data_IF_014458524828
#
_entry.id   IF_014458524828
#
_cell.length_a   1.000
_cell.length_b   1.000
_cell.length_c   1.000
_cell.angle_alpha   90.00
_cell.angle_beta   90.00
_cell.angle_gamma   90.00
#
_symmetry.space_group_name_H-M   'P 1'
#
loop_
_entity.id
_entity.type
_entity.pdbx_description
1 polymer ?
#
# COMPACT_ATOMS: atom_id res chain seq x y z
N UNK A 1 8.75 -23.58 49.98
CA UNK A 1 8.88 -22.22 49.42
C UNK A 1 7.78 -23.00 48.13
N UNK A 2 6.47 -22.22 48.23
CA UNK A 2 5.45 -22.93 47.18
C UNK A 2 5.79 -21.80 46.30
N UNK A 3 5.92 -22.29 44.56
CA UNK A 3 5.76 -21.24 43.46
C UNK A 3 4.48 -21.30 42.81
N UNK A 4 3.60 -20.42 42.81
CA UNK A 4 2.35 -20.04 42.56
C UNK A 4 2.66 -19.69 41.21
N UNK A 5 2.69 -20.97 40.07
CA UNK A 5 2.41 -20.73 38.88
C UNK A 5 1.34 -20.30 38.65
N UNK A 6 1.46 -18.48 38.04
CA UNK A 6 0.02 -17.73 37.50
C UNK A 6 -0.03 -18.33 35.72
N UNK A 7 -1.02 -18.93 35.69
CA UNK A 7 -1.80 -19.86 34.44
C UNK A 7 -2.45 -18.27 34.11
N UNK A 8 -1.78 -17.24 33.34
CA UNK A 8 -2.63 -16.11 32.36
C UNK A 8 -2.91 -16.79 31.39
N UNK A 9 -4.64 -17.34 31.47
CA UNK A 9 -4.94 -17.79 30.78
C UNK A 9 -5.44 -16.61 30.00
N UNK A 10 -5.28 -16.29 28.49
CA UNK A 10 -5.67 -15.32 27.59
C UNK A 10 -7.36 -15.81 27.04
N UNK A 11 -7.81 -14.94 27.45
CA UNK A 11 -9.17 -14.82 27.43
C UNK A 11 -9.52 -14.70 25.88
N UNK A 12 -9.90 -15.82 25.02
CA UNK A 12 -9.80 -15.94 23.76
C UNK A 12 -11.02 -15.11 23.26
N UNK A 13 -11.59 -14.02 23.32
CA UNK A 13 -12.81 -13.37 22.70
C UNK A 13 -13.03 -14.28 21.63
N UNK A 14 -14.84 -14.72 21.47
CA UNK A 14 -15.56 -15.12 20.61
C UNK A 14 -15.36 -14.28 19.24
N UNK A 15 -15.57 -14.58 18.35
CA UNK A 15 -15.31 -13.80 16.97
C UNK A 15 -16.53 -12.76 16.82
N UNK A 16 -16.60 -11.66 16.40
CA UNK A 16 -17.46 -10.38 16.83
C UNK A 16 -18.58 -10.48 15.62
N UNK A 17 -19.71 -10.47 15.72
CA UNK A 17 -21.07 -10.59 14.94
C UNK A 17 -20.32 -9.37 13.31
N UNK A 18 -20.49 -9.98 12.33
CA UNK A 18 -20.00 -9.88 10.92
C UNK A 18 -20.62 -8.26 10.48
N UNK A 19 -21.48 -7.61 11.26
CA UNK A 19 -22.09 -6.35 10.91
C UNK A 19 -21.18 -5.60 11.72
N UNK A 20 -21.46 -6.19 12.86
CA UNK A 20 -20.53 -5.56 13.86
C UNK A 20 -18.95 -4.98 13.77
N UNK A 21 -18.55 -5.87 12.90
CA UNK A 21 -17.10 -5.99 12.11
C UNK A 21 -17.31 -4.74 11.42
N UNK A 22 -18.19 -4.71 10.27
CA UNK A 22 -18.27 -3.76 9.34
C UNK A 22 -18.21 -2.46 9.96
N UNK A 23 -19.60 -1.81 10.96
CA UNK A 23 -19.48 -0.82 11.38
C UNK A 23 -17.82 -0.13 12.04
N UNK A 24 -17.53 -1.14 13.16
CA UNK A 24 -16.13 -0.90 13.16
C UNK A 24 -15.52 -0.41 12.26
N UNK A 25 -14.65 -1.48 11.22
CA UNK A 25 -14.41 -0.98 10.27
C UNK A 25 -14.53 0.27 9.64
N UNK A 26 -15.77 0.61 9.66
CA UNK A 26 -16.29 2.07 8.94
C UNK A 26 -15.56 3.36 9.97
N UNK A 27 -16.27 2.79 11.24
CA UNK A 27 -15.75 4.16 12.34
C UNK A 27 -13.48 4.01 12.34
N UNK A 28 -13.42 2.95 12.37
CA UNK A 28 -11.57 3.70 11.88
C UNK A 28 -11.49 3.63 11.36
N UNK A 29 -11.76 3.69 9.71
CA UNK A 29 -11.24 3.53 8.74
C UNK A 29 -11.32 5.31 8.78
N UNK A 30 -12.43 6.20 9.24
CA UNK A 30 -12.77 7.34 9.26
C UNK A 30 -11.71 8.51 9.99
N UNK A 31 -11.10 7.52 11.16
CA UNK A 31 -10.46 8.09 11.93
C UNK A 31 -9.08 7.86 12.07
N UNK A 32 -8.76 7.19 11.61
CA UNK A 32 -7.40 6.73 10.63
C UNK A 32 -6.55 7.89 10.15
N UNK A 33 -5.48 7.68 11.33
CA UNK A 33 -3.89 8.49 11.17
C UNK A 33 -3.76 8.86 10.00
N UNK A 34 -3.39 9.91 9.13
CA UNK A 34 -3.06 9.54 7.67
C UNK A 34 -1.95 11.17 8.37
N UNK A 35 -0.69 10.41 7.82
CA UNK A 35 0.75 11.25 7.97
C UNK A 35 0.50 12.26 6.72
N UNK A 36 0.85 13.49 7.15
CA UNK A 36 0.70 14.54 6.51
C UNK A 36 2.26 14.94 5.99
N UNK A 37 3.49 14.20 6.91
CA UNK A 37 4.43 14.05 5.51
C UNK A 37 5.00 12.58 5.67
N UNK A 38 5.62 12.12 4.79
CA UNK A 38 5.73 10.46 4.31
C UNK A 38 7.09 10.37 4.15
N UNK A 39 7.76 9.37 3.81
CA UNK A 39 9.20 8.94 3.42
C UNK A 39 9.37 7.20 3.75
N UNK A 40 9.33 6.54 2.22
CA UNK A 40 9.44 5.30 2.30
C UNK A 40 10.58 4.69 0.97
N UNK A 41 10.96 3.11 1.06
CA UNK A 41 11.81 3.05 -0.13
C UNK A 41 10.10 1.84 -0.63
N UNK A 42 10.25 1.73 -2.16
CA UNK A 42 9.54 0.50 -2.96
C UNK A 42 10.87 -0.18 -3.54
N UNK A 43 10.57 -1.08 -3.94
CA UNK A 43 11.03 -1.78 -5.38
C UNK A 43 9.96 -2.79 -5.79
N UNK A 44 9.86 -2.48 -7.52
CA UNK A 44 9.16 -3.22 -7.99
C UNK A 44 9.94 -4.10 -8.71
N UNK A 45 9.50 -5.34 -8.89
CA UNK A 45 9.80 -6.58 -9.50
C UNK A 45 8.64 -7.13 -10.42
N UNK A 46 9.13 -7.03 -11.75
CA UNK A 46 8.23 -7.59 -12.69
C UNK A 46 8.88 -8.41 -13.82
N UNK A 47 8.09 -9.70 -13.88
CA UNK A 47 8.21 -10.43 -15.02
C UNK A 47 7.40 -11.08 -16.27
N UNK A 48 7.73 -10.80 -17.19
CA UNK A 48 6.57 -10.38 -18.75
C UNK A 48 7.73 -10.78 -19.53
N UNK A 49 6.57 -9.67 -20.58
CA UNK A 49 7.16 -9.05 -21.64
C UNK A 49 8.77 -8.48 -21.72
N UNK A 50 8.88 -7.24 -20.51
CA UNK A 50 9.19 -6.83 -20.01
C UNK A 50 10.03 -7.44 -18.84
N UNK A 51 10.98 -7.73 -18.55
CA UNK A 51 11.42 -7.52 -17.06
C UNK A 51 11.84 -6.41 -16.74
N UNK A 52 11.48 -5.80 -15.29
CA UNK A 52 12.09 -4.58 -14.37
C UNK A 52 12.25 -4.95 -13.13
N UNK A 53 13.60 -4.51 -12.38
CA UNK A 53 14.09 -4.63 -11.39
C UNK A 53 14.03 -2.83 -10.92
N UNK A 54 13.63 -2.48 -10.56
CA UNK A 54 13.80 -1.45 -9.75
C UNK A 54 13.37 -0.62 -8.59
N UNK A 55 14.47 0.39 -7.51
CA UNK A 55 14.10 0.43 -6.49
C UNK A 55 14.25 2.14 -6.11
N UNK A 56 12.85 2.50 -5.24
CA UNK A 56 12.94 3.73 -5.59
C UNK A 56 12.76 4.03 -4.26
N UNK A 57 12.52 5.52 -3.74
CA UNK A 57 12.32 6.57 -2.44
C UNK A 57 11.29 7.88 -2.88
N UNK A 58 10.53 7.36 -2.04
CA UNK A 58 9.28 8.63 -2.24
C UNK A 58 9.22 9.61 -1.07
N UNK A 59 9.21 10.92 -1.25
CA UNK A 59 9.01 11.65 -0.64
C UNK A 59 7.45 12.55 -0.58
N UNK A 60 6.70 12.79 0.21
CA UNK A 60 5.46 13.35 0.56
C UNK A 60 5.38 14.52 1.05
N UNK A 61 4.93 15.28 0.90
CA UNK A 61 4.53 16.33 1.89
C UNK A 61 3.24 17.01 1.65
N UNK A 62 2.12 16.68 2.08
CA UNK A 62 0.56 16.95 1.47
C UNK A 62 0.11 16.64 0.26
N UNK A 63 -0.11 17.17 -0.92
CA UNK A 63 0.09 17.02 -2.53
C UNK A 63 1.64 16.60 -3.22
N UNK A 64 2.61 16.97 -2.81
CA UNK A 64 3.93 17.23 -3.38
C UNK A 64 4.28 15.74 -3.35
N UNK A 65 5.07 15.48 -4.16
CA UNK A 65 5.62 13.80 -4.08
C UNK A 65 6.93 13.94 -4.85
N UNK A 66 8.19 13.53 -4.73
CA UNK A 66 9.25 13.35 -5.00
C UNK A 66 9.00 12.10 -5.26
N UNK A 67 9.71 11.30 -6.29
CA UNK A 67 10.45 10.07 -6.82
C UNK A 67 11.57 9.68 -6.93
N UNK A 68 12.47 9.34 -6.37
CA UNK A 68 13.85 9.34 -6.71
C UNK A 68 13.94 7.88 -6.80
N UNK A 69 14.79 7.47 -8.63
CA UNK A 69 14.99 5.93 -8.83
C UNK A 69 16.28 5.68 -8.28
N UNK A 70 16.82 4.52 -7.47
CA UNK A 70 17.78 4.43 -6.26
C UNK A 70 18.61 3.07 -7.69
N UNK A 71 17.57 2.11 -7.99
CA UNK A 71 18.51 1.05 -8.40
C UNK A 71 17.37 0.88 -9.66
N UNK A 72 18.78 0.25 -10.91
CA UNK A 72 17.97 -0.28 -11.85
C UNK A 72 18.59 -1.20 -12.14
N UNK A 73 17.59 -3.15 -12.64
CA UNK A 73 18.51 -3.78 -12.54
C UNK A 73 19.23 -4.17 -11.83
N UNK A 74 19.11 -4.26 -10.25
CA UNK A 74 20.19 -4.27 -9.36
C UNK A 74 21.51 -3.34 -9.26
N UNK A 75 21.66 -2.53 -10.01
CA UNK A 75 22.62 -1.12 -10.38
C UNK A 75 22.14 -0.30 -9.41
N UNK A 76 23.42 0.06 -8.74
CA UNK A 76 22.87 1.76 -8.06
C UNK A 76 22.88 2.68 -8.92
N UNK A 77 22.62 3.63 -9.46
CA UNK A 77 22.89 4.82 -10.18
C UNK A 77 23.72 5.72 -9.31
N UNK A 78 24.60 6.09 -10.36
CA UNK A 78 25.41 7.23 -9.57
C UNK A 78 24.81 8.67 -9.90
N UNK A 79 23.73 9.23 -10.46
CA UNK A 79 23.08 10.36 -10.69
C UNK A 79 21.13 9.66 -10.99
N UNK A 80 20.59 10.23 -9.72
CA UNK A 80 19.49 9.53 -9.29
C UNK A 80 18.46 10.10 -10.35
N UNK A 81 17.77 9.57 -11.02
CA UNK A 81 16.47 10.00 -11.45
C UNK A 81 15.28 10.38 -10.56
N UNK A 82 15.11 11.88 -11.11
CA UNK A 82 14.25 12.15 -10.28
C UNK A 82 12.89 12.79 -10.38
N UNK A 83 11.56 12.32 -10.16
CA UNK A 83 10.52 13.07 -10.57
C UNK A 83 9.64 13.88 -9.62
N UNK A 84 9.24 15.18 -9.60
CA UNK A 84 8.68 15.75 -9.08
C UNK A 84 6.99 16.42 -9.18
N UNK A 85 6.02 15.75 -8.68
CA UNK A 85 4.75 15.40 -9.07
C UNK A 85 3.61 16.19 -7.98
N UNK A 86 2.61 16.53 -8.26
CA UNK A 86 1.55 16.56 -7.22
C UNK A 86 0.59 15.52 -7.18
N UNK A 87 0.44 14.74 -6.59
CA UNK A 87 -0.74 13.49 -6.34
C UNK A 87 -1.65 13.44 -5.56
N UNK A 88 -2.78 13.22 -5.36
CA UNK A 88 -3.59 12.99 -4.45
C UNK A 88 -3.01 11.67 -3.72
N UNK A 89 -3.05 11.97 -2.22
CA UNK A 89 -2.28 10.70 -1.03
C UNK A 89 -2.74 9.03 -1.97
N UNK A 90 -1.74 8.55 -3.27
CA UNK A 90 -2.28 7.47 -3.32
C UNK A 90 -1.60 5.79 -2.25
N UNK A 91 -1.13 6.45 -1.52
CA UNK A 91 -0.04 5.23 -0.25
C UNK A 91 -0.91 5.47 0.58
N UNK A 92 -2.11 5.98 1.48
CA UNK A 92 -2.76 5.97 1.97
C UNK A 92 -4.15 5.29 2.38
N UNK A 93 -4.22 4.29 3.89
CA UNK A 93 -5.50 3.39 3.94
C UNK A 93 -6.72 4.26 3.20
N UNK A 94 -6.95 5.46 3.81
CA UNK A 94 -8.31 6.30 3.15
C UNK A 94 -8.12 5.80 1.75
N UNK A 95 -7.69 5.99 0.78
CA UNK A 95 -7.82 5.86 -0.93
C UNK A 95 -7.59 4.70 -1.63
N UNK A 96 -7.30 3.56 -0.21
CA UNK A 96 -6.80 1.98 -1.21
C UNK A 96 -7.82 1.62 -0.55
N UNK A 97 -8.17 1.98 0.71
CA UNK A 97 -9.36 0.87 1.17
C UNK A 97 -10.78 1.15 0.82
N UNK A 98 -11.57 0.17 0.91
CA UNK A 98 -12.89 0.17 -0.07
C UNK A 98 -13.84 1.25 1.00
N UNK A 99 -14.85 2.06 0.84
CA UNK A 99 -15.38 2.82 1.45
C UNK A 99 -16.83 1.98 1.68
N UNK A 100 -18.00 2.04 2.57
CA UNK A 100 -19.28 1.51 2.40
C UNK A 100 -20.02 2.19 1.58
N UNK A 101 -19.64 3.48 1.27
CA UNK A 101 -20.67 4.28 0.52
C UNK A 101 -20.56 4.13 -0.70
N UNK A 102 -18.85 3.52 -1.28
CA UNK A 102 -18.69 2.57 -2.40
C UNK A 102 -19.17 1.27 -2.86
N UNK A 103 -19.02 0.36 -2.12
CA UNK A 103 -18.83 -0.61 -2.00
C UNK A 103 -20.39 -1.39 -1.01
N UNK A 104 -20.80 -3.03 -1.61
CA UNK A 104 -21.69 -3.29 -0.40
C UNK A 104 -20.46 -4.59 -0.37
N UNK A 105 -20.83 -5.24 1.32
CA UNK A 105 -19.95 -6.34 1.73
C UNK A 105 -20.68 -7.34 2.14
N UNK A 106 -20.09 -8.44 1.39
CA UNK A 106 -20.59 -9.60 1.93
C UNK A 106 -19.71 -10.98 2.58
N UNK A 107 -19.88 -10.93 3.89
CA UNK A 107 -19.28 -11.76 4.64
C UNK A 107 -19.43 -13.34 3.93
N UNK A 108 -17.77 -13.23 4.14
CA UNK A 108 -17.65 -14.99 3.60
C UNK A 108 -17.24 -15.89 4.76
N UNK A 109 -16.10 -15.39 5.93
CA UNK A 109 -16.07 -15.97 6.97
C UNK A 109 -15.10 -15.54 7.63
N UNK A 110 -14.96 -16.18 9.20
CA UNK A 110 -13.70 -15.81 9.82
C UNK A 110 -12.69 -16.82 9.94
N UNK A 111 -11.43 -16.42 10.00
CA UNK A 111 -9.98 -16.88 10.18
C UNK A 111 -9.39 -16.58 10.88
N UNK A 112 -9.52 -17.65 11.93
CA UNK A 112 -8.77 -17.79 13.27
C UNK A 112 -6.94 -17.56 13.08
N UNK A 113 -6.20 -16.61 13.39
CA UNK A 113 -4.99 -16.86 14.13
C UNK A 113 -4.81 -17.15 15.29
N UNK A 114 -3.23 -17.34 15.87
CA UNK A 114 -2.99 -18.21 16.89
C UNK A 114 -3.42 -16.74 18.17
N UNK A 115 -3.77 -15.83 17.61
CA UNK A 115 -4.05 -14.58 18.78
C UNK A 115 -4.93 -13.62 18.16
N UNK A 116 -5.53 -14.00 17.46
CA UNK A 116 -6.04 -13.14 16.66
C UNK A 116 -7.44 -13.71 15.39
N UNK A 117 -9.00 -13.01 15.55
CA UNK A 117 -9.68 -13.17 14.05
C UNK A 117 -9.28 -12.42 12.84
N UNK A 118 -9.28 -13.21 11.55
CA UNK A 118 -9.89 -11.67 10.62
C UNK A 118 -10.98 -12.20 9.49
N UNK A 119 -11.34 -10.95 9.60
CA UNK A 119 -12.56 -11.71 8.76
C UNK A 119 -12.79 -11.43 7.11
N UNK A 120 -13.15 -11.98 6.42
CA UNK A 120 -13.02 -11.96 4.95
C UNK A 120 -14.35 -11.08 4.56
N UNK A 121 -14.20 -10.81 3.20
CA UNK A 121 -15.79 -10.22 2.75
C UNK A 121 -15.32 -9.78 1.28
N UNK A 122 -16.24 -10.34 0.60
CA UNK A 122 -16.56 -9.88 -0.83
C UNK A 122 -16.64 -8.54 -0.99
N UNK A 123 -16.26 -7.66 -2.27
CA UNK A 123 -16.24 -6.36 -2.15
C UNK A 123 -17.28 -6.51 -3.25
N UNK A 124 -18.26 -5.81 -3.25
CA UNK A 124 -19.42 -5.55 -4.76
C UNK A 124 -19.94 -4.07 -4.94
N UNK A 125 -19.12 -3.56 -6.18
CA UNK A 125 -19.20 -2.29 -5.83
C UNK A 125 -20.89 -1.54 -6.15
N UNK A 126 -21.05 -0.40 -5.54
CA UNK A 126 -22.43 -0.05 -5.90
C UNK A 126 -22.54 1.11 -7.24
N UNK A 127 -21.62 1.25 -7.58
CA UNK A 127 -21.70 2.30 -8.86
C UNK A 127 -21.38 1.86 -10.10
N UNK A 128 -21.58 2.72 -11.35
CA UNK A 128 -20.57 2.16 -12.52
C UNK A 128 -19.28 1.65 -12.40
N UNK A 129 -18.47 0.53 -13.20
CA UNK A 129 -17.24 0.06 -13.09
C UNK A 129 -16.19 0.64 -13.62
N UNK A 130 -15.22 1.15 -12.90
CA UNK A 130 -14.03 1.71 -12.21
C UNK A 130 -13.04 1.50 -12.72
N UNK A 131 -12.01 1.96 -13.71
CA UNK A 131 -10.73 1.19 -13.72
C UNK A 131 -10.23 0.04 -12.79
N UNK A 132 -10.56 0.78 -11.46
CA UNK A 132 -9.74 -0.46 -10.46
C UNK A 132 -11.08 -0.56 -9.76
N UNK A 133 -10.94 -1.76 -9.25
CA UNK A 133 -12.45 -2.61 -8.70
C UNK A 133 -11.80 -3.41 -7.38
N UNK A 134 -12.36 -3.08 -6.48
CA UNK A 134 -11.50 -4.06 -5.25
C UNK A 134 -12.95 -4.82 -5.16
N UNK A 135 -12.63 -5.97 -4.93
CA UNK A 135 -13.22 -7.43 -5.19
C UNK A 135 -13.23 -8.14 -4.01
N UNK A 136 -12.46 -7.77 -2.65
CA UNK A 136 -12.60 -8.47 -1.11
C UNK A 136 -11.55 -7.64 -0.87
N UNK A 137 -11.89 -8.13 1.06
CA UNK A 137 -11.12 -7.60 1.65
C UNK A 137 -10.91 -8.31 3.40
N UNK A 138 -9.76 -8.37 3.57
CA UNK A 138 -9.79 -9.14 4.78
C UNK A 138 -9.46 -8.16 5.71
N UNK A 139 -10.09 -8.17 6.72
CA UNK A 139 -10.49 -7.01 8.02
C UNK A 139 -9.77 -7.97 9.23
N UNK A 140 -8.69 -7.22 9.47
CA UNK A 140 -8.05 -7.46 11.13
C UNK A 140 -8.73 -7.22 12.11
N UNK A 141 -9.04 -8.01 12.92
CA UNK A 141 -10.14 -7.99 14.66
C UNK A 141 -9.77 -7.15 15.26
N UNK A 142 -8.16 -6.67 15.43
CA UNK A 142 -7.67 -6.13 16.36
C UNK A 142 -8.07 -4.66 16.03
N UNK A 143 -7.38 -4.10 14.97
CA UNK A 143 -7.40 -2.94 14.26
C UNK A 143 -8.57 -2.71 13.66
N UNK A 144 -9.41 -3.01 13.50
CA UNK A 144 -10.83 -3.39 12.42
C UNK A 144 -10.06 -2.43 11.05
N UNK A 145 -8.95 -2.43 10.78
CA UNK A 145 -8.37 -2.11 9.59
C UNK A 145 -8.14 -2.99 8.52
N UNK A 146 -8.20 -3.36 7.11
CA UNK A 146 -7.68 -4.19 6.21
C UNK A 146 -6.59 -4.24 6.18
N UNK A 147 -6.40 -6.22 6.32
CA UNK A 147 -4.73 -6.44 6.38
C UNK A 147 -4.41 -6.53 5.29
N UNK A 148 -5.48 -6.73 4.20
CA UNK A 148 -5.52 -7.33 2.43
C UNK A 148 -6.76 -6.82 1.60
N UNK A 149 -6.61 -6.51 0.58
CA UNK A 149 -7.53 -6.16 -0.30
C UNK A 149 -7.15 -6.76 -1.19
N UNK A 150 -8.14 -7.17 -2.17
CA UNK A 150 -8.03 -8.18 -3.23
C UNK A 150 -8.61 -7.01 -4.49
N UNK A 151 -8.13 -7.24 -5.50
CA UNK A 151 -8.55 -6.21 -6.77
C UNK A 151 -8.64 -6.41 -8.19
N UNK A 152 -9.32 -5.86 -8.98
CA UNK A 152 -9.29 -6.26 -10.43
C UNK A 152 -8.68 -4.62 -10.87
N UNK A 153 -7.45 -4.70 -11.59
CA UNK A 153 -8.05 -3.27 -12.73
C UNK A 153 -7.54 -3.08 -13.76
N UNK A 154 -8.13 -2.37 -15.04
CA UNK A 154 -8.35 -2.74 -16.12
C UNK A 154 -8.38 -1.66 -17.04
N UNK A 155 -7.50 -1.31 -17.93
CA UNK A 155 -7.32 -0.43 -19.04
C UNK A 155 -7.13 -0.93 -20.40
N UNK A 156 -7.00 0.44 -21.25
CA UNK A 156 -7.21 -0.08 -22.81
C UNK A 156 -6.04 -0.90 -23.14
N UNK A 157 -4.84 -1.11 -22.82
CA UNK A 157 -3.61 -2.30 -22.56
C UNK A 157 -3.49 -3.45 -22.02
N UNK A 158 -4.11 -3.19 -20.51
CA UNK A 158 -3.79 -4.08 -19.88
C UNK A 158 -5.01 -4.35 -18.63
N UNK A 159 -5.24 -5.21 -17.84
CA UNK A 159 -5.88 -6.17 -17.33
C UNK A 159 -4.99 -7.28 -16.42
N UNK A 160 -5.78 -7.04 -15.07
CA UNK A 160 -4.83 -7.61 -13.94
C UNK A 160 -5.98 -7.60 -12.62
N UNK A 161 -5.35 -8.45 -11.87
CA UNK A 161 -5.84 -9.11 -10.89
C UNK A 161 -4.80 -8.81 -9.72
N UNK A 162 -5.18 -8.46 -8.19
CA UNK A 162 -3.91 -8.45 -7.27
C UNK A 162 -4.37 -8.36 -6.22
N UNK A 163 -3.71 -8.69 -4.91
CA UNK A 163 -3.40 -8.31 -3.54
C UNK A 163 -3.36 -6.90 -3.12
N UNK A 164 -3.26 -6.11 -2.53
CA UNK A 164 -2.61 -4.88 -1.15
C UNK A 164 -2.85 -5.66 0.13
N UNK A 165 -1.61 -6.07 0.63
CA UNK A 165 -1.30 -6.30 1.87
C UNK A 165 -1.09 -5.07 2.24
N UNK A 166 -1.35 -4.96 3.93
CA UNK A 166 -1.26 -3.32 4.81
C UNK A 166 -0.60 -3.87 6.05
N UNK A 167 0.42 -3.29 7.03
CA UNK A 167 0.54 -3.25 8.52
C UNK A 167 0.37 -1.66 8.74
N UNK A 168 0.61 -2.15 10.11
CA UNK A 168 0.59 -0.85 11.33
C UNK A 168 2.21 -0.75 11.33
N UNK A 169 3.12 0.56 10.83
CA UNK A 169 3.91 1.26 10.80
C UNK A 169 4.58 2.38 11.70
N UNK A 170 4.53 2.21 13.10
CA UNK A 170 4.52 3.72 13.89
C UNK A 170 2.95 3.68 14.36
N UNK A 171 2.31 4.98 14.57
CA UNK A 171 1.07 4.76 14.60
C UNK A 171 -0.40 4.57 13.66
N UNK A 172 0.60 4.55 12.22
CA UNK A 172 -0.11 4.74 11.02
C UNK A 172 -0.06 3.33 10.20
N UNK A 173 -1.31 3.07 9.42
CA UNK A 173 -1.86 1.96 8.67
C UNK A 173 -1.25 2.09 7.55
N UNK A 174 -0.14 1.58 7.01
CA UNK A 174 0.41 1.83 5.41
C UNK A 174 0.47 0.20 4.61
N UNK A 175 0.56 -0.26 3.05
CA UNK A 175 1.00 -1.32 2.35
C UNK A 175 2.03 -1.49 2.89
N UNK A 176 2.25 -3.04 3.07
CA UNK A 176 3.63 -3.40 2.54
C UNK A 176 4.08 -3.94 1.44
N UNK A 177 3.02 -5.07 0.33
CA UNK A 177 2.97 -5.53 -0.44
C UNK A 177 1.87 -4.97 -1.53
N UNK A 178 2.09 -5.20 -3.01
CA UNK A 178 1.52 -5.17 -3.59
C UNK A 178 1.82 -6.16 -4.55
N UNK A 179 0.91 -7.35 -4.66
CA UNK A 179 1.40 -8.59 -6.06
C UNK A 179 0.39 -8.66 -7.18
N UNK A 180 0.72 -8.63 -8.11
CA UNK A 180 -0.18 -8.47 -9.23
C UNK A 180 -0.31 -9.34 -9.96
N UNK A 181 -1.04 -9.92 -10.96
CA UNK A 181 -1.11 -11.03 -12.36
C UNK A 181 -2.00 -10.13 -12.98
N UNK A 182 -1.21 -9.98 -14.27
CA UNK A 182 -1.75 -9.02 -15.23
C UNK A 182 -1.52 -9.93 -16.51
N UNK A 183 -2.27 -9.31 -17.78
CA UNK A 183 -2.14 -9.62 -18.81
C UNK A 183 -1.82 -7.84 -19.40
N UNK A 184 -0.67 -8.19 -20.50
CA UNK A 184 -0.16 -7.26 -20.55
C UNK A 184 0.38 -6.79 -22.76
N UNK A 185 -0.63 -6.43 -23.52
CA UNK A 185 -0.75 -6.60 -24.70
C UNK A 185 -0.62 -8.20 -24.91
N UNK A 186 -1.82 -9.05 -24.49
CA UNK A 186 -2.66 -10.27 -24.31
C UNK A 186 -0.87 -11.25 -24.13
N UNK A 187 0.07 -10.89 -23.45
CA UNK A 187 1.02 -11.63 -22.71
C UNK A 187 0.92 -11.62 -21.25
N UNK A 188 1.30 -12.59 -20.22
CA UNK A 188 1.05 -12.64 -19.79
C UNK A 188 2.07 -12.08 -18.64
N UNK A 189 2.05 -11.29 -17.48
CA UNK A 189 3.07 -10.63 -16.53
C UNK A 189 2.86 -10.70 -15.34
N UNK A 190 3.75 -10.38 -14.23
CA UNK A 190 3.43 -10.58 -12.75
C UNK A 190 4.29 -9.39 -12.46
N UNK A 191 3.87 -9.06 -11.38
CA UNK A 191 4.39 -7.47 -10.36
C UNK A 191 4.42 -7.85 -9.46
N UNK A 192 5.42 -7.24 -8.71
CA UNK A 192 6.16 -7.87 -6.74
C UNK A 192 6.11 -5.85 -6.60
N UNK A 193 5.53 -5.31 -5.76
CA UNK A 193 5.90 -4.00 -5.24
C UNK A 193 5.98 -4.43 -3.89
N UNK A 194 7.29 -3.93 -3.33
CA UNK A 194 7.68 -4.18 -1.84
C UNK A 194 7.51 -3.13 -1.07
N UNK A 195 6.88 -2.57 -0.30
CA UNK A 195 7.69 -1.03 0.25
C UNK A 195 7.97 -1.38 1.73
N UNK A 196 9.16 -0.89 2.25
CA UNK A 196 9.79 -1.10 2.90
C UNK A 196 10.52 0.88 3.89
N UNK A 197 11.16 0.82 5.23
CA UNK A 197 11.86 1.99 5.34
C UNK A 197 10.91 3.18 5.47
N UNK A 198 9.48 2.69 6.07
CA UNK A 198 8.76 3.77 6.34
C UNK A 198 9.29 4.84 7.43
N UNK A 199 9.04 5.86 7.50
CA UNK A 199 9.47 6.86 8.18
C UNK A 199 8.09 8.46 7.97
N UNK A 200 8.18 9.27 9.32
CA UNK A 200 6.80 10.26 9.47
C UNK A 200 7.57 11.25 9.89
N UNK A 201 8.61 11.63 9.18
CA UNK A 201 8.77 13.34 10.17
C UNK A 201 7.78 14.03 10.02
N UNK A 202 8.14 14.77 10.82
CA UNK A 202 6.73 16.11 11.32
C UNK A 202 7.24 17.42 10.05
N UNK A 203 8.32 17.22 9.27
CA UNK A 203 8.35 18.05 8.66
C UNK A 203 9.28 17.48 7.17
N UNK A 204 9.53 17.95 5.96
CA UNK A 204 10.57 17.63 5.07
C UNK A 204 10.53 19.40 4.64
N UNK A 205 12.47 19.44 4.49
CA UNK A 205 12.41 20.77 3.52
C UNK A 205 12.20 21.15 2.53
N UNK A 206 11.84 22.50 2.11
CA UNK A 206 11.14 22.59 0.69
C UNK A 206 12.29 22.07 -0.39
N UNK A 207 13.57 22.32 -0.30
CA UNK A 207 14.21 21.75 -1.13
C UNK A 207 14.61 20.30 -1.66
N UNK A 208 13.87 19.53 -0.60
CA UNK A 208 13.36 18.05 -0.79
C UNK A 208 12.27 18.36 -2.64
N UNK A 209 11.84 19.40 -2.90
CA UNK A 209 10.76 19.58 -3.63
C UNK A 209 10.87 20.26 -5.00
N UNK A 210 12.10 20.87 -4.96
CA UNK A 210 13.23 21.10 -5.93
C UNK A 210 13.39 20.43 -7.08
N UNK A 211 13.41 20.84 -8.03
CA UNK A 211 13.92 20.17 -9.78
C UNK A 211 15.75 19.78 -9.14
N UNK A 212 16.91 18.79 -9.25
CA UNK A 212 17.66 19.20 -9.61
C UNK A 212 18.22 19.59 -10.05
N UNK A 213 19.36 20.51 -9.74
CA UNK A 213 19.97 21.56 -10.55
C UNK A 213 20.61 20.73 -12.03
N UNK A 214 20.45 21.08 -12.88
CA UNK A 214 21.24 20.36 -14.16
C UNK A 214 22.92 20.57 -13.91
N UNK A 215 23.49 19.37 -14.04
CA UNK A 215 24.48 19.36 -13.98
C UNK A 215 25.69 20.32 -14.65
N UNK A 216 26.23 21.29 -14.48
CA UNK A 216 26.83 22.14 -15.98
C UNK A 216 27.44 20.91 -16.88
N UNK A 217 27.12 21.26 -17.92
CA UNK A 217 27.28 21.02 -18.70
C UNK A 217 29.30 21.29 -19.37
N UNK A 218 29.39 20.10 -19.62
CA UNK A 218 31.27 20.22 -19.58
C UNK A 218 31.53 21.15 -20.93
N UNK A 219 32.26 22.24 -20.79
CA UNK A 219 32.56 23.04 -21.84
C UNK A 219 33.19 22.40 -22.38
N UNK A 220 32.17 22.02 -24.03
CA UNK A 220 33.09 21.42 -24.90
C UNK A 220 34.79 21.97 -25.14
N UNK A 221 35.67 21.19 -25.45
CA UNK A 221 36.93 21.65 -25.94
C UNK A 221 36.67 22.28 -27.09
N UNK A 222 37.01 23.62 -27.62
CA UNK A 222 36.88 24.76 -28.78
C UNK A 222 38.43 23.94 -29.49
N UNK A 223 37.88 23.18 -30.62
CA UNK A 223 38.98 22.68 -31.46
C UNK A 223 39.16 23.85 -32.44
#
# INVERSE_FOLDING_TARGET
MLHALLLVAALIQAPLDSQAVLHRYASHLLTADVPKTLVFTYSVSQAGPQSIEQSHRIYRSGELVRDETLQIDGQSLKVKVTRISRYRNRYTIENLAPRMTAYAFLFLRTVRSANAYSYVYKAVPLGAASTFVVQGMTIDGRTFLPSEIRFKSSSASMSGEGTISFAQSGKYWVPTNVAIRATIAGKPARERIMFTSYQFPGRLPKSTFQAPRPLPTPALPEF
#
